data_IF_934156963059
#
_entry.id   IF_934156963059
#
_cell.length_a   1.000
_cell.length_b   1.000
_cell.length_c   1.000
_cell.angle_alpha   90.00
_cell.angle_beta   90.00
_cell.angle_gamma   90.00
#
_symmetry.space_group_name_H-M   'P 1'
#
loop_
_entity.id
_entity.type
_entity.pdbx_description
1 polymer ?
#
# COMPACT_ATOMS: atom_id res chain seq x y z
N UNK A 1 23.45 2.64 15.51
CA UNK A 1 22.73 1.27 14.00
C UNK A 1 22.63 2.90 13.59
N UNK A 2 23.14 2.65 12.16
CA UNK A 2 22.62 3.95 11.28
C UNK A 2 21.43 2.90 10.67
N UNK A 3 20.41 4.00 11.28
CA UNK A 3 18.96 3.37 10.40
C UNK A 3 19.05 3.22 8.64
N UNK A 4 18.93 2.48 7.46
CA UNK A 4 19.53 2.68 6.35
C UNK A 4 17.57 3.40 6.02
N UNK A 5 18.07 4.58 4.93
CA UNK A 5 16.74 4.70 3.85
C UNK A 5 16.01 4.10 3.48
N UNK A 6 16.06 2.84 3.29
CA UNK A 6 15.68 1.63 2.43
C UNK A 6 14.64 1.28 3.90
N UNK A 7 15.17 0.94 4.78
CA UNK A 7 14.57 0.97 6.27
C UNK A 7 13.49 2.07 6.34
N UNK A 8 13.82 3.37 7.05
CA UNK A 8 12.53 4.28 7.26
C UNK A 8 11.49 4.54 5.95
N UNK A 9 11.78 4.36 5.06
CA UNK A 9 10.87 3.84 3.92
C UNK A 9 9.80 3.14 3.60
N UNK A 10 10.25 2.08 4.63
CA UNK A 10 8.94 1.14 4.67
C UNK A 10 8.10 1.69 6.12
N UNK A 11 8.00 2.90 6.63
CA UNK A 11 7.07 3.79 6.97
C UNK A 11 5.94 4.39 5.93
N UNK A 12 6.42 4.20 5.20
CA UNK A 12 5.38 4.23 4.29
C UNK A 12 3.94 3.33 4.45
N UNK A 13 4.45 2.46 4.13
CA UNK A 13 3.57 0.88 4.21
C UNK A 13 2.59 1.62 5.40
N UNK A 14 3.14 1.74 6.68
CA UNK A 14 2.48 1.91 7.70
C UNK A 14 1.46 2.82 7.19
N UNK A 15 1.57 4.19 6.64
CA UNK A 15 0.59 4.93 6.04
C UNK A 15 -0.24 4.43 5.49
N UNK A 16 0.07 3.52 4.83
CA UNK A 16 -0.66 2.73 3.57
C UNK A 16 -2.03 1.80 4.56
N UNK A 17 -1.80 1.13 5.80
CA UNK A 17 -2.11 0.30 6.56
C UNK A 17 -3.06 1.40 7.20
N UNK A 18 -2.56 2.80 7.82
CA UNK A 18 -3.48 3.47 8.59
C UNK A 18 -5.04 4.02 7.50
N UNK A 19 -3.98 5.03 6.72
CA UNK A 19 -5.19 5.13 5.52
C UNK A 19 -5.96 4.09 5.09
N UNK A 20 -6.26 2.85 5.42
CA UNK A 20 -7.12 1.66 4.61
C UNK A 20 -7.97 1.77 5.94
N UNK A 21 -7.42 2.04 6.92
CA UNK A 21 -8.34 1.72 8.26
C UNK A 21 -9.30 2.83 8.33
N UNK A 22 -9.07 4.07 7.70
CA UNK A 22 -9.38 5.34 7.50
C UNK A 22 -10.09 5.20 6.33
N UNK A 23 -11.59 6.42 6.17
CA UNK A 23 -12.81 6.35 5.41
C UNK A 23 -11.80 6.37 4.16
N UNK A 24 -12.06 5.56 2.93
CA UNK A 24 -11.10 5.39 1.60
C UNK A 24 -12.28 6.02 1.09
N UNK A 25 -13.69 6.13 1.25
CA UNK A 25 -14.55 6.60 0.08
C UNK A 25 -16.11 6.09 0.84
N UNK A 26 -16.81 6.62 0.05
CA UNK A 26 -17.86 6.63 1.07
C UNK A 26 -18.71 6.57 2.67
N UNK A 27 -17.68 7.31 3.16
CA UNK A 27 -17.56 7.09 5.06
C UNK A 27 -16.93 5.37 4.93
N UNK A 28 -16.70 5.02 4.25
CA UNK A 28 -16.61 3.64 4.64
C UNK A 28 -14.62 3.08 4.29
N UNK A 29 -14.44 2.39 5.05
CA UNK A 29 -12.92 2.18 4.86
C UNK A 29 -12.40 0.85 3.96
N UNK A 30 -11.66 0.36 4.04
CA UNK A 30 -10.48 -0.58 3.00
C UNK A 30 -11.44 -1.93 3.01
N UNK A 31 -11.68 -2.28 4.24
CA UNK A 31 -12.57 -3.93 4.50
C UNK A 31 -14.09 -3.62 4.04
N UNK A 32 -14.54 -2.40 4.54
CA UNK A 32 -16.22 -2.27 4.45
C UNK A 32 -16.11 -1.82 2.63
N UNK A 33 -15.31 -1.29 1.89
CA UNK A 33 -15.47 -1.24 0.90
C UNK A 33 -15.03 -2.78 0.02
N UNK A 34 -14.67 -3.24 0.66
CA UNK A 34 -14.00 -4.96 -0.12
C UNK A 34 -15.35 -6.08 0.36
N UNK A 35 -16.20 -5.69 1.24
CA UNK A 35 -17.24 -6.39 1.65
C UNK A 35 -18.93 -6.10 0.75
N UNK A 36 -18.45 -4.80 0.61
CA UNK A 36 -19.32 -3.85 -0.39
C UNK A 36 -19.24 -4.55 -1.81
N UNK A 37 -17.96 -4.63 -2.23
CA UNK A 37 -18.12 -5.32 -3.65
C UNK A 37 -17.77 -6.58 -3.84
N UNK A 38 -17.56 -7.00 -2.28
CA UNK A 38 -18.29 -8.84 -2.41
C UNK A 38 -19.79 -8.66 -2.55
N UNK A 39 -21.11 -8.37 -1.95
CA UNK A 39 -21.94 -8.00 -2.26
C UNK A 39 -22.30 -7.35 -3.61
N UNK A 40 -21.67 -6.87 -4.41
CA UNK A 40 -22.18 -6.30 -5.64
C UNK A 40 -21.68 -7.33 -6.93
N UNK A 41 -21.50 -8.31 -6.31
CA UNK A 41 -20.43 -9.62 -7.18
C UNK A 41 -19.49 -9.29 -8.06
N UNK A 42 -18.66 -7.79 -7.14
CA UNK A 42 -17.29 -7.63 -7.69
C UNK A 42 -16.28 -8.42 -6.95
N UNK A 43 -16.37 -9.30 -7.20
CA UNK A 43 -15.39 -10.10 -5.53
C UNK A 43 -13.89 -9.89 -6.50
N UNK A 44 -13.67 -9.55 -7.81
CA UNK A 44 -12.20 -9.20 -8.03
C UNK A 44 -11.85 -7.81 -7.43
N UNK A 45 -12.59 -6.89 -7.23
CA UNK A 45 -12.28 -5.71 -6.62
C UNK A 45 -11.95 -5.75 -5.03
N UNK A 46 -12.89 -6.51 -4.21
CA UNK A 46 -12.47 -6.57 -3.19
C UNK A 46 -11.52 -7.45 -2.95
N UNK A 47 -11.01 -8.51 -3.65
CA UNK A 47 -9.59 -9.32 -3.61
C UNK A 47 -8.68 -8.62 -3.69
N UNK A 48 -8.64 -7.38 -4.75
CA UNK A 48 -7.58 -6.41 -5.15
C UNK A 48 -7.49 -5.73 -3.69
N UNK A 49 -8.61 -5.16 -3.30
CA UNK A 49 -8.30 -4.09 -1.41
C UNK A 49 -7.88 -4.98 -0.77
N UNK A 50 -8.19 -6.34 -0.27
CA UNK A 50 -7.77 -7.51 0.80
C UNK A 50 -6.05 -7.18 0.17
N UNK A 51 -6.10 -7.19 -1.24
CA UNK A 51 -4.56 -7.52 -1.67
C UNK A 51 -3.74 -6.12 -0.91
N UNK A 52 -4.04 -5.03 -1.17
CA UNK A 52 -3.57 -3.88 -1.03
C UNK A 52 -2.90 -3.98 0.39
N UNK A 53 -4.32 -4.72 1.52
CA UNK A 53 -3.75 -4.48 2.97
C UNK A 53 -2.70 -5.56 3.24
N UNK A 54 -2.75 -6.82 2.76
CA UNK A 54 -2.04 -7.65 2.93
C UNK A 54 -0.48 -7.35 2.46
N UNK A 55 -0.35 -6.79 1.40
CA UNK A 55 0.93 -6.26 0.58
C UNK A 55 1.49 -5.39 1.25
N UNK A 56 0.84 -4.16 2.00
CA UNK A 56 1.27 -3.37 2.81
C UNK A 56 1.79 -4.30 4.68
N UNK A 57 1.00 -5.26 4.60
CA UNK A 57 1.50 -5.86 5.77
C UNK A 57 2.88 -6.70 5.44
N UNK A 58 2.89 -6.80 4.42
CA UNK A 58 4.42 -7.58 4.24
C UNK A 58 5.39 -7.01 4.06
N UNK A 59 4.91 -5.58 3.41
CA UNK A 59 6.25 -4.18 3.27
C UNK A 59 6.64 -3.82 4.75
N UNK A 60 5.71 -3.78 5.42
CA UNK A 60 5.83 -3.41 7.06
C UNK A 60 6.52 -4.62 7.44
N UNK A 61 6.20 -6.06 7.15
CA UNK A 61 7.10 -7.50 7.69
C UNK A 61 8.85 -7.28 7.31
N UNK A 62 8.78 -7.04 6.33
CA UNK A 62 9.94 -6.60 5.82
C UNK A 62 10.87 -5.79 6.46
N UNK A 63 10.24 -4.36 6.50
CA UNK A 63 10.90 -3.45 6.91
C UNK A 63 11.40 -3.58 8.71
N UNK A 64 10.41 -4.70 9.05
CA UNK A 64 10.70 -5.28 10.63
C UNK A 64 12.16 -6.07 10.21
N UNK A 65 12.08 -6.85 9.50
CA UNK A 65 13.31 -8.00 9.21
C UNK A 65 14.66 -6.57 8.77
N UNK A 66 14.38 -5.89 8.09
CA UNK A 66 15.77 -4.66 7.99
C UNK A 66 16.22 -4.11 9.18
N UNK A 67 15.54 -3.77 10.06
CA UNK A 67 15.84 -3.54 11.37
C UNK A 67 16.21 -4.38 12.19
N UNK A 68 16.14 -5.54 11.85
CA UNK A 68 17.00 -6.83 12.99
C UNK A 68 18.02 -7.28 11.99
N UNK A 69 18.46 -6.08 10.63
CA UNK A 69 19.57 -7.11 10.27
C UNK A 69 19.43 -8.03 9.53
N UNK A 70 18.33 -8.25 8.97
CA UNK A 70 17.97 -9.45 7.88
C UNK A 70 18.21 -9.10 6.20
N UNK A 71 19.00 -10.39 5.86
CA UNK A 71 18.92 -9.79 4.50
C UNK A 71 17.80 -9.61 3.56
N UNK A 72 17.11 -9.00 3.03
CA UNK A 72 16.32 -9.31 2.43
C UNK A 72 16.71 -8.44 0.82
N UNK A 73 16.32 -9.54 -0.51
CA UNK A 73 16.66 -9.08 -1.88
C UNK A 73 15.78 -8.25 -2.18
N UNK A 74 16.60 -6.84 -2.63
CA UNK A 74 15.92 -5.58 -3.43
C UNK A 74 14.67 -6.11 -4.73
N UNK A 75 14.77 -7.25 -4.97
CA UNK A 75 13.65 -7.23 -5.69
C UNK A 75 12.08 -7.83 -5.53
N UNK A 76 12.57 -8.06 -3.84
CA UNK A 76 11.03 -8.91 -3.25
C UNK A 76 10.48 -6.99 -2.72
N UNK A 77 11.09 -5.99 -2.19
CA UNK A 77 10.71 -4.78 -1.67
C UNK A 77 10.04 -4.44 -2.94
N UNK A 78 10.59 -4.15 -3.88
CA UNK A 78 9.69 -3.53 -5.43
C UNK A 78 8.66 -4.50 -5.89
N UNK A 79 8.44 -5.99 -6.09
CA UNK A 79 7.58 -6.47 -6.65
C UNK A 79 6.50 -6.32 -5.54
N UNK A 80 6.56 -6.13 -3.98
CA UNK A 80 5.59 -5.91 -3.04
C UNK A 80 5.14 -4.76 -3.25
N UNK A 81 6.30 -3.25 -3.41
CA UNK A 81 5.63 -2.39 -3.63
C UNK A 81 4.65 -1.87 -4.94
N UNK A 82 4.96 -2.37 -6.21
CA UNK A 82 4.07 -2.19 -7.04
C UNK A 82 2.74 -3.28 -7.72
N UNK A 83 3.38 -4.38 -6.68
CA UNK A 83 1.86 -4.69 -6.58
C UNK A 83 0.79 -4.26 -5.86
N UNK A 84 1.71 -3.62 -4.55
CA UNK A 84 0.36 -2.83 -3.60
C UNK A 84 0.15 -1.57 -3.61
N UNK A 85 0.59 -1.18 -5.13
CA UNK A 85 0.26 -0.07 -5.98
C UNK A 85 -0.74 -0.37 -7.10
N UNK A 86 -0.32 -1.05 -7.63
CA UNK A 86 -1.22 -2.49 -8.85
C UNK A 86 -2.74 -2.53 -8.32
N UNK A 87 -2.29 -3.32 -7.14
CA UNK A 87 -4.23 -3.57 -6.95
C UNK A 87 -4.66 -2.29 -5.94
N UNK A 88 -3.91 -1.38 -5.70
CA UNK A 88 -4.79 -0.29 -5.70
C UNK A 88 -5.60 0.70 -6.41
N UNK A 89 -4.42 1.04 -7.46
CA UNK A 89 -4.76 1.51 -8.78
C UNK A 89 -5.75 1.23 -9.07
N UNK A 90 -6.12 -0.30 -9.63
CA UNK A 90 -7.01 -0.75 -10.32
C UNK A 90 -8.42 -0.78 -9.78
N UNK A 91 -8.73 -0.92 -8.39
CA UNK A 91 -9.60 -0.08 -7.72
C UNK A 91 -9.94 0.90 -7.58
N UNK A 92 -9.05 1.87 -6.94
CA UNK A 92 -9.59 3.29 -6.65
C UNK A 92 -9.26 4.44 -8.31
N UNK A 93 -9.36 3.83 -9.20
CA UNK A 93 -8.50 4.60 -10.71
C UNK A 93 -9.42 3.35 -11.34
N UNK A 94 -10.37 2.60 -11.49
CA UNK A 94 -11.12 1.75 -12.35
C UNK A 94 -12.24 2.06 -11.77
N UNK A 95 -12.42 0.92 -10.52
CA UNK A 95 -13.91 0.66 -9.70
C UNK A 95 -14.74 2.18 -9.58
N UNK A 96 -13.84 2.52 -8.60
CA UNK A 96 -14.40 3.47 -7.95
C UNK A 96 -14.23 4.87 -8.79
N UNK A 97 -13.80 5.10 -9.78
CA UNK A 97 -13.94 6.14 -10.55
C UNK A 97 -14.83 6.05 -11.62
N UNK A 98 -15.71 5.13 -11.98
CA UNK A 98 -16.93 5.00 -12.95
C UNK A 98 -18.20 5.25 -12.08
N UNK A 99 -17.96 5.01 -10.64
CA UNK A 99 -19.24 5.65 -10.02
C UNK A 99 -19.07 6.79 -9.73
N UNK A 100 -18.07 7.79 -10.04
CA UNK A 100 -17.91 9.22 -9.51
C UNK A 100 -17.98 8.73 -7.86
N UNK A 101 -17.15 8.06 -7.35
CA UNK A 101 -17.07 8.40 -5.55
C UNK A 101 -15.94 9.43 -5.07
N UNK A 102 -16.45 9.86 -4.64
CA UNK A 102 -15.35 11.00 -3.71
C UNK A 102 -14.51 10.05 -3.36
N UNK A 103 -12.94 10.06 -3.29
CA UNK A 103 -11.91 9.05 -2.25
C UNK A 103 -11.94 10.47 -1.30
N UNK A 104 -11.72 10.32 -0.22
CA UNK A 104 -11.87 10.48 1.33
C UNK A 104 -10.13 10.46 1.68
N UNK A 105 -9.71 10.70 3.00
CA UNK A 105 -8.88 11.31 3.84
C UNK A 105 -7.82 9.46 3.50
N UNK A 106 -8.34 8.97 3.72
CA UNK A 106 -8.15 7.38 3.92
C UNK A 106 -6.69 6.72 2.58
N UNK A 107 -7.97 7.57 1.11
CA UNK A 107 -7.33 6.94 -0.10
C UNK A 107 -6.10 7.81 -0.14
N UNK A 108 -6.42 9.38 0.53
CA UNK A 108 -5.11 10.25 0.12
C UNK A 108 -3.82 10.13 0.89
N UNK A 109 -4.00 9.19 2.35
CA UNK A 109 -3.00 8.54 3.34
C UNK A 109 -2.15 7.05 2.46
N UNK A 110 -2.96 6.63 1.95
CA UNK A 110 -2.62 5.48 0.75
C UNK A 110 -1.50 5.97 -0.54
N UNK A 111 -2.17 7.03 -0.94
CA UNK A 111 -1.25 7.49 -2.42
C UNK A 111 -0.03 7.81 -1.62
N UNK A 112 0.06 8.74 -0.21
CA UNK A 112 1.17 9.29 0.44
C UNK A 112 1.95 8.37 0.66
N UNK A 113 1.58 7.16 1.29
CA UNK A 113 2.21 5.94 1.79
C UNK A 113 2.99 5.53 0.77
N UNK A 114 2.23 5.38 -0.36
CA UNK A 114 3.05 4.84 -2.16
C UNK A 114 4.42 5.76 -2.10
N UNK A 115 3.72 6.98 -2.61
CA UNK A 115 4.77 7.90 -2.71
C UNK A 115 5.89 7.93 -1.95
N UNK A 116 5.62 7.81 -0.90
CA UNK A 116 6.80 7.72 0.77
C UNK A 116 7.71 6.52 0.54
N UNK A 117 6.89 5.45 -0.04
CA UNK A 117 7.92 4.36 0.33
C UNK A 117 8.93 4.30 -1.15
N UNK A 118 8.36 4.80 -2.52
CA UNK A 118 8.58 4.40 -3.65
C UNK A 118 9.63 5.72 -3.61
N UNK A 119 9.70 6.85 -3.39
CA UNK A 119 10.90 7.84 -2.88
C UNK A 119 12.11 7.29 -1.96
N UNK A 120 11.59 6.63 -1.40
CA UNK A 120 12.84 5.93 -0.41
C UNK A 120 13.33 4.69 -0.82
N UNK A 121 12.91 3.55 -1.85
CA UNK A 121 13.22 2.88 -2.57
C UNK A 121 14.23 3.31 -3.71
N UNK A 122 13.60 4.17 -4.38
CA UNK A 122 14.41 4.78 -5.88
C UNK A 122 15.77 5.42 -4.88
N UNK A 123 15.84 6.72 -3.89
CA UNK A 123 16.64 7.19 -3.58
C UNK A 123 17.80 5.80 -2.78
N UNK A 124 17.28 4.82 -2.39
CA UNK A 124 17.74 3.45 -1.61
C UNK A 124 18.89 2.92 -3.16
N UNK A 125 18.32 3.18 -4.23
CA UNK A 125 18.62 2.47 -5.29
C UNK A 125 20.13 3.19 -6.02
N UNK A 126 19.99 4.35 -5.92
CA UNK A 126 20.79 5.09 -6.56
C UNK A 126 22.13 5.24 -5.63
N UNK A 127 22.34 5.24 -4.04
CA UNK A 127 22.95 4.98 -3.47
C UNK A 127 23.56 4.01 -3.21
N UNK A 128 23.48 3.06 -3.54
CA UNK A 128 24.34 1.81 -3.84
C UNK A 128 25.19 1.21 -5.16
N UNK A 129 25.08 2.53 -6.05
CA UNK A 129 26.55 2.67 -6.83
C UNK A 129 27.72 3.69 -6.49
#
# INVERSE_FOLDING_TARGET
MSMSLRSIGKLGFLLVLIGFLMPVACDMNGFDLADMFMEMDSAGNAVLLYGVFFLALAGLVIGALLIMNKSVPIAADWVILLACIGCGLGVYFGALSEDSVKLQSGAYMIVVGWAVVLVAQLISNVKKE
#
